data_IF_013638639618
#
_entry.id   IF_013638639618
#
_cell.length_a   1.000
_cell.length_b   1.000
_cell.length_c   1.000
_cell.angle_alpha   90.00
_cell.angle_beta   90.00
_cell.angle_gamma   90.00
#
_symmetry.space_group_name_H-M   'P 1'
#
loop_
_entity.id
_entity.type
_entity.pdbx_description
1 polymer ?
#
# COMPACT_ATOMS: atom_id res chain seq x y z
N UNK A 1 1.81 24.74 9.15
CA UNK A 1 1.94 24.22 7.26
C UNK A 1 2.73 23.50 7.54
N UNK A 2 1.97 22.08 6.92
CA UNK A 2 2.55 21.09 6.74
C UNK A 2 3.34 20.79 5.36
N UNK A 3 4.49 21.19 5.45
CA UNK A 3 5.54 21.04 4.28
C UNK A 3 4.95 19.76 3.32
N UNK A 4 4.53 19.94 2.24
CA UNK A 4 4.27 18.69 1.25
C UNK A 4 5.70 17.82 1.22
N UNK A 5 5.52 16.74 1.73
CA UNK A 5 6.87 15.65 1.50
C UNK A 5 6.73 15.14 0.30
N UNK A 6 7.73 15.55 -0.61
CA UNK A 6 8.62 14.77 -1.11
C UNK A 6 9.08 13.16 -1.72
N UNK A 7 7.76 12.25 -1.31
CA UNK A 7 7.65 10.62 -1.61
C UNK A 7 8.04 10.25 -2.79
N UNK A 8 8.74 9.20 -2.94
CA UNK A 8 8.25 8.77 -4.02
C UNK A 8 6.89 8.33 -4.56
N UNK A 9 6.25 7.82 -3.58
CA UNK A 9 4.64 7.18 -3.94
C UNK A 9 3.66 8.24 -3.34
N UNK A 10 2.69 8.75 -3.92
CA UNK A 10 1.49 9.28 -3.78
C UNK A 10 0.77 8.00 -2.71
N UNK A 11 0.60 7.20 -3.28
CA UNK A 11 -0.15 5.33 -2.50
C UNK A 11 0.16 4.35 -2.73
N UNK A 12 0.88 3.99 -1.66
CA UNK A 12 1.40 2.49 -1.72
C UNK A 12 -0.10 1.61 -1.23
N UNK A 13 -0.60 0.38 -1.70
CA UNK A 13 -1.58 -0.57 -1.24
C UNK A 13 -0.41 -1.61 -1.03
N UNK A 14 -0.78 -1.86 0.25
CA UNK A 14 -0.13 -3.08 0.93
C UNK A 14 -1.25 -3.86 1.35
N UNK A 15 -0.72 -5.38 0.64
CA UNK A 15 -1.53 -6.32 1.08
C UNK A 15 -2.77 -6.62 -0.47
N UNK A 16 -1.80 -6.44 -1.88
CA UNK A 16 -2.46 -6.41 -3.13
C UNK A 16 -2.52 -7.65 -3.65
N UNK A 17 -2.31 -8.94 -2.98
CA UNK A 17 -2.13 -10.18 -3.26
C UNK A 17 -3.31 -11.32 -2.76
N UNK A 18 -3.70 -9.82 -1.61
CA UNK A 18 -5.02 -10.80 -1.04
C UNK A 18 -6.74 -10.02 -1.75
N UNK A 19 -7.47 -10.80 -1.50
CA UNK A 19 -9.11 -10.82 -2.16
C UNK A 19 -9.40 -8.99 -2.35
N UNK A 20 -9.44 -8.84 -1.00
CA UNK A 20 -9.63 -7.51 -1.12
C UNK A 20 -8.63 -6.17 -1.84
N UNK A 21 -7.51 -6.66 -0.99
CA UNK A 21 -6.38 -6.03 -2.10
C UNK A 21 -6.12 -5.75 -3.77
N UNK A 22 -6.85 -6.93 -3.95
CA UNK A 22 -7.04 -7.27 -5.65
C UNK A 22 -8.00 -6.47 -6.32
N UNK A 23 -9.55 -6.16 -5.36
CA UNK A 23 -9.76 -5.65 -6.29
C UNK A 23 -9.84 -4.02 -5.53
N UNK A 24 -9.47 -3.55 -4.78
CA UNK A 24 -8.79 -2.59 -4.90
C UNK A 24 -7.82 -2.02 -5.65
N UNK A 25 -6.60 -3.01 -5.66
CA UNK A 25 -5.60 -2.28 -6.53
C UNK A 25 -6.71 -2.36 -8.15
N UNK A 26 -7.29 -3.07 -8.74
CA UNK A 26 -8.27 -2.80 -9.57
C UNK A 26 -9.02 -1.74 -10.10
N UNK A 27 -9.18 -0.88 -8.59
CA UNK A 27 -10.21 0.30 -8.77
C UNK A 27 -9.29 1.63 -8.73
N UNK A 28 -8.01 0.88 -8.19
CA UNK A 28 -7.50 2.12 -8.68
C UNK A 28 -6.77 2.21 -9.93
N UNK A 29 -6.43 1.02 -10.51
CA UNK A 29 -6.10 1.44 -11.99
C UNK A 29 -6.84 1.99 -12.81
N UNK A 30 -8.05 1.84 -12.82
CA UNK A 30 -9.41 2.05 -13.54
C UNK A 30 -9.31 3.31 -13.85
N UNK A 31 -9.79 4.21 -11.88
CA UNK A 31 -10.56 5.18 -11.92
C UNK A 31 -9.31 6.37 -11.67
N UNK A 32 -7.83 6.49 -10.81
CA UNK A 32 -7.17 7.00 -10.45
C UNK A 32 -6.74 7.69 -11.44
N UNK A 33 -5.94 9.13 -11.38
CA UNK A 33 -5.61 10.15 -12.52
C UNK A 33 -4.22 9.00 -12.82
N UNK A 34 -3.68 9.65 -14.34
CA UNK A 34 -2.61 8.66 -14.77
C UNK A 34 -1.37 9.51 -14.47
N UNK A 35 -1.33 10.43 -13.25
CA UNK A 35 -0.32 10.99 -13.15
C UNK A 35 -0.34 10.66 -11.86
N UNK A 36 -1.12 9.71 -10.91
CA UNK A 36 -0.79 8.83 -9.84
C UNK A 36 0.43 8.00 -9.86
N UNK A 37 1.18 8.48 -9.18
CA UNK A 37 2.47 7.44 -8.64
C UNK A 37 2.48 6.88 -7.58
N UNK A 38 2.07 5.31 -8.02
CA UNK A 38 1.29 4.11 -6.71
C UNK A 38 2.19 2.74 -6.65
N UNK A 39 2.17 1.79 -6.00
CA UNK A 39 2.58 1.05 -5.66
C UNK A 39 1.84 0.08 -5.07
N UNK A 40 1.72 -1.36 -5.75
CA UNK A 40 1.35 -2.45 -4.97
C UNK A 40 2.89 -3.37 -4.03
N UNK A 41 2.40 -3.87 -3.05
CA UNK A 41 2.96 -3.86 -1.99
C UNK A 41 2.26 -5.40 -0.85
N UNK A 42 3.74 -6.43 -0.87
CA UNK A 42 3.65 -8.00 0.16
C UNK A 42 5.23 -8.40 -0.01
N UNK A 43 4.68 -9.56 0.47
CA UNK A 43 5.38 -10.57 0.66
C UNK A 43 6.06 -10.92 -0.55
N UNK A 44 5.39 -11.34 -1.20
CA UNK A 44 5.67 -12.21 -2.54
C UNK A 44 5.42 -11.84 -3.76
N UNK A 45 6.65 -11.20 -3.94
CA UNK A 45 7.18 -10.58 -5.80
C UNK A 45 6.78 -10.90 -6.78
N UNK A 46 6.46 -12.76 -6.71
CA UNK A 46 5.98 -13.32 -7.75
C UNK A 46 4.75 -12.94 -8.08
N UNK A 47 4.04 -13.00 -7.24
CA UNK A 47 2.10 -12.97 -6.74
C UNK A 47 1.66 -11.28 -7.17
N UNK A 48 3.08 -10.38 -6.50
CA UNK A 48 2.76 -9.06 -6.61
C UNK A 48 2.96 -8.52 -8.42
N UNK A 49 3.55 -9.74 -8.83
CA UNK A 49 3.77 -9.04 -10.15
C UNK A 49 3.03 -9.76 -11.71
N UNK A 50 2.35 -10.76 -10.51
CA UNK A 50 1.12 -11.16 -11.55
C UNK A 50 -0.41 -10.29 -11.15
N UNK A 51 -0.44 -9.69 -10.09
CA UNK A 51 -1.48 -8.54 -9.43
C UNK A 51 -1.09 -7.61 -10.92
N UNK A 52 0.04 -7.12 -10.89
CA UNK A 52 0.51 -6.02 -11.41
C UNK A 52 0.01 -6.33 -13.22
N UNK A 53 0.69 -7.32 -13.92
CA UNK A 53 0.48 -7.83 -15.18
C UNK A 53 -1.21 -7.90 -15.44
N UNK A 54 -2.20 -8.34 -14.41
CA UNK A 54 -3.33 -7.96 -14.67
C UNK A 54 -3.96 -6.44 -14.23
N UNK A 55 -3.46 -5.71 -13.93
CA UNK A 55 -3.69 -4.48 -14.07
C UNK A 55 -3.56 -3.63 -15.43
N UNK A 56 -2.14 -3.88 -15.85
CA UNK A 56 -1.91 -3.32 -17.05
C UNK A 56 -3.18 -3.18 -18.17
N UNK A 57 -3.05 -2.00 -18.74
CA UNK A 57 -4.13 -1.95 -19.72
C UNK A 57 -5.26 -1.43 -18.71
N UNK A 58 -6.10 -1.43 -17.81
CA UNK A 58 -6.61 -1.20 -16.70
C UNK A 58 -6.68 0.55 -16.58
N UNK A 59 -7.66 1.52 -17.37
CA UNK A 59 -7.32 2.94 -16.97
C UNK A 59 -5.96 3.62 -17.42
N UNK A 60 -5.75 4.82 -16.69
CA UNK A 60 -4.96 5.53 -17.17
C UNK A 60 -3.55 5.04 -16.19
N UNK A 61 -3.98 4.66 -14.71
CA UNK A 61 -3.22 4.55 -13.93
C UNK A 61 -2.55 3.21 -13.69
N UNK A 62 -3.26 2.47 -14.49
CA UNK A 62 -2.88 0.42 -14.17
C UNK A 62 -1.68 -0.04 -15.15
N UNK A 63 -1.13 1.41 -15.88
CA UNK A 63 0.18 1.09 -16.68
C UNK A 63 1.53 1.29 -16.17
N UNK A 64 1.30 2.17 -15.04
CA UNK A 64 2.68 2.92 -14.28
C UNK A 64 2.63 2.31 -12.73
N UNK A 65 2.05 0.93 -12.73
CA UNK A 65 2.09 0.32 -11.31
C UNK A 65 3.37 -0.15 -10.63
N UNK A 66 4.36 0.11 -9.68
CA UNK A 66 5.60 -0.19 -9.31
C UNK A 66 5.18 -1.57 -8.32
N UNK A 67 6.24 -2.18 -7.79
CA UNK A 67 6.09 -3.56 -6.93
C UNK A 67 7.07 -3.67 -5.63
N UNK A 68 6.55 -3.39 -4.79
CA UNK A 68 7.36 -3.05 -3.55
C UNK A 68 7.32 -4.78 -2.94
N UNK A 69 8.05 -4.66 -2.11
CA UNK A 69 8.33 -5.85 -0.92
C UNK A 69 8.39 -5.34 0.18
N UNK A 70 7.46 -5.85 1.01
CA UNK A 70 7.08 -5.93 2.37
C UNK A 70 7.03 -6.55 3.21
N UNK A 71 7.01 -7.22 4.45
CA UNK A 71 6.43 -7.96 5.21
C UNK A 71 5.86 -7.14 7.08
N UNK A 72 5.03 -7.75 7.18
CA UNK A 72 4.37 -7.25 8.56
C UNK A 72 5.55 -7.51 9.90
N UNK A 73 6.27 -8.62 9.62
CA UNK A 73 7.00 -9.30 10.21
C UNK A 73 8.34 -8.82 10.67
N UNK A 74 9.25 -7.86 9.23
CA UNK A 74 10.21 -7.53 9.65
C UNK A 74 9.92 -5.89 9.46
N UNK A 75 9.82 -4.86 10.63
CA UNK A 75 9.88 -3.41 11.03
C UNK A 75 10.66 -2.74 9.93
N UNK A 76 12.18 -3.28 9.40
CA UNK A 76 12.88 -2.48 8.54
C UNK A 76 12.47 -2.47 7.19
N UNK A 77 11.34 -3.64 6.45
CA UNK A 77 10.91 -3.23 5.92
C UNK A 77 9.45 -2.33 5.82
N UNK A 78 8.69 -2.26 7.09
CA UNK A 78 7.39 -1.37 6.96
C UNK A 78 8.32 0.18 7.21
N UNK A 79 9.26 0.26 7.46
CA UNK A 79 9.45 1.73 7.94
C UNK A 79 10.08 2.23 6.49
N UNK A 80 10.68 1.65 5.61
CA UNK A 80 11.57 1.70 4.24
C UNK A 80 9.79 1.60 3.82
N UNK A 81 8.90 0.98 3.67
CA UNK A 81 7.72 1.43 2.58
C UNK A 81 6.86 2.56 3.19
N UNK A 82 7.10 2.98 4.63
CA UNK A 82 6.59 4.20 4.99
C UNK A 82 7.41 5.45 4.82
N UNK A 83 8.73 5.45 4.58
CA UNK A 83 9.37 6.78 4.45
C UNK A 83 9.14 7.35 2.97
N UNK A 84 8.85 6.37 1.86
CA UNK A 84 9.06 6.45 0.68
C UNK A 84 7.70 6.71 0.17
N UNK A 85 6.40 7.01 0.92
CA UNK A 85 5.14 7.00 0.58
C UNK A 85 4.67 8.00 1.39
N UNK A 86 3.62 8.85 0.34
CA UNK A 86 2.58 9.73 1.01
C UNK A 86 1.67 9.16 2.24
N UNK A 87 0.62 7.95 1.21
CA UNK A 87 -0.31 7.87 2.24
C UNK A 87 -0.25 6.11 1.99
N UNK A 88 0.21 5.44 3.25
CA UNK A 88 0.02 3.87 2.90
C UNK A 88 -1.93 3.17 3.18
N UNK A 89 -2.47 2.49 2.14
CA UNK A 89 -3.22 2.22 2.28
C UNK A 89 -3.28 0.43 2.06
N UNK A 90 -3.47 -0.37 3.61
CA UNK A 90 -3.35 -1.60 4.18
C UNK A 90 -4.53 -2.43 3.95
N UNK A 91 -4.48 -3.70 3.15
CA UNK A 91 -5.70 -4.77 3.47
C UNK A 91 -5.12 -6.05 4.12
N UNK A 92 -3.62 -5.68 4.86
CA UNK A 92 -3.30 -7.05 5.67
C UNK A 92 -3.77 -7.14 7.23
N UNK A 93 -5.09 -8.24 7.13
CA UNK A 93 -4.94 -8.44 8.32
C UNK A 93 -4.44 -9.56 8.51
N UNK A 94 -5.00 -10.59 10.04
CA UNK A 94 -5.79 -9.74 10.77
C UNK A 94 -5.30 -8.12 11.75
N UNK A 95 -5.88 -7.30 12.30
CA UNK A 95 -5.54 -6.36 12.35
C UNK A 95 -4.71 -6.21 13.69
N UNK A 96 -5.71 -6.50 14.60
CA UNK A 96 -5.43 -6.73 16.03
C UNK A 96 -3.76 -7.37 16.32
N UNK A 97 -3.51 -8.19 15.23
CA UNK A 97 -2.20 -9.57 15.05
C UNK A 97 -0.73 -8.40 14.68
N UNK A 98 -1.44 -7.99 13.54
CA UNK A 98 -0.34 -7.08 12.48
C UNK A 98 -0.63 -5.70 12.04
N UNK A 99 -1.14 -5.11 12.46
CA UNK A 99 -1.89 -3.87 11.99
C UNK A 99 -0.75 -2.82 12.96
N UNK A 100 -0.26 -2.57 14.44
CA UNK A 100 0.44 -2.29 15.04
C UNK A 100 1.91 -1.17 14.46
N UNK A 101 2.66 -2.81 13.67
CA UNK A 101 4.06 -2.23 13.57
C UNK A 101 3.56 -1.38 12.36
N UNK A 102 2.66 -1.23 11.52
CA UNK A 102 2.67 -0.45 10.55
C UNK A 102 2.03 0.87 10.53
N UNK A 103 1.39 0.49 11.37
CA UNK A 103 0.74 2.32 12.04
C UNK A 103 2.42 2.70 12.74
N UNK A 104 2.77 2.26 13.50
CA UNK A 104 4.01 2.99 14.28
C UNK A 104 5.00 3.16 12.87
N UNK A 105 5.18 2.37 12.29
CA UNK A 105 5.83 2.85 11.34
C UNK A 105 5.58 4.38 10.60
N UNK A 106 4.43 4.66 10.19
CA UNK A 106 3.63 5.32 9.19
C UNK A 106 4.04 6.91 10.61
N UNK A 107 3.41 6.56 11.53
CA UNK A 107 3.54 7.64 12.73
C UNK A 107 5.03 8.45 13.02
N UNK A 108 5.88 7.35 13.31
CA UNK A 108 7.31 7.91 12.98
C UNK A 108 7.61 8.10 11.56
N UNK A 109 7.28 8.27 10.76
CA UNK A 109 7.48 8.66 9.37
C UNK A 109 6.83 9.87 9.19
N UNK A 110 5.70 9.97 9.77
CA UNK A 110 4.95 11.14 9.19
C UNK A 110 4.46 10.98 7.95
N UNK A 111 3.89 9.60 8.13
CA UNK A 111 3.08 8.89 6.56
C UNK A 111 1.89 8.96 7.05
N UNK A 112 0.72 9.26 6.04
CA UNK A 112 -0.72 8.85 6.53
C UNK A 112 -0.97 7.68 5.89
N UNK A 113 -1.80 6.75 7.00
CA UNK A 113 -2.29 5.46 7.25
C UNK A 113 -3.86 5.12 6.84
N UNK A 114 -4.50 4.58 5.83
CA UNK A 114 -5.60 4.16 6.15
C UNK A 114 -6.16 2.30 6.08
N UNK A 115 -6.53 1.99 6.82
CA UNK A 115 -7.54 0.62 6.41
C UNK A 115 -8.24 0.24 6.30
N UNK A 116 -8.78 -1.13 5.95
CA UNK A 116 -10.30 -1.56 6.14
C UNK A 116 -11.07 -2.10 7.64
N UNK A 117 -10.16 -1.99 8.58
CA UNK A 117 -10.44 -2.96 9.90
C UNK A 117 -12.01 -2.77 10.43
N UNK A 118 -11.97 -3.40 10.55
CA UNK A 118 -13.63 -3.74 11.92
C UNK A 118 -13.48 -3.84 13.22
N UNK A 119 -12.52 -4.61 13.26
CA UNK A 119 -11.70 -4.84 14.49
C UNK A 119 -11.76 -3.65 15.90
N UNK A 120 -12.76 -4.10 16.46
CA UNK A 120 -12.81 -2.77 17.69
C UNK A 120 -11.67 -2.49 18.42
N UNK A 121 -11.01 -3.95 19.05
CA UNK A 121 -9.46 -4.00 19.79
C UNK A 121 -8.39 -3.28 18.96
N UNK A 122 -8.18 -2.94 17.58
CA UNK A 122 -7.35 -2.37 16.92
C UNK A 122 -7.61 -0.84 16.79
N UNK A 123 -8.52 -0.21 17.17
CA UNK A 123 -9.14 1.14 17.15
C UNK A 123 -9.04 1.68 18.60
#
# INVERSE_FOLDING_TARGET
>A
MAGTRSTAYDVVLFGATGFTGGLTAQQLAEHAPGDLRWAIAGRNPAKLERVRKGLAGLGAAGSNVDVLTADVTDPSSLRALAEQTSVVATTVGPFVEYGEPLVAACADTGTDYADLTGESEFV
#
